data_IF_179135259328
#
_entry.id   IF_179135259328
#
_cell.length_a   1.000
_cell.length_b   1.000
_cell.length_c   1.000
_cell.angle_alpha   90.00
_cell.angle_beta   90.00
_cell.angle_gamma   90.00
#
_symmetry.space_group_name_H-M   'P 1'
#
loop_
_entity.id
_entity.type
_entity.pdbx_description
1 polymer ?
#
# COMPACT_ATOMS: atom_id res chain seq x y z
N UNK A 1 10.21 -0.86 -27.67
CA UNK A 1 11.38 -1.08 -28.77
C UNK A 1 11.53 -2.13 -29.35
N UNK A 2 11.85 -2.48 -30.79
CA UNK A 2 12.83 -3.58 -30.92
C UNK A 2 14.47 -2.98 -31.94
N UNK A 3 15.31 -3.35 -31.68
CA UNK A 3 16.36 -3.21 -32.49
C UNK A 3 17.15 -4.32 -33.24
N UNK A 4 17.32 -3.29 -34.52
CA UNK A 4 17.78 -3.84 -35.46
C UNK A 4 19.68 -3.43 -35.71
N UNK A 5 20.46 -4.66 -35.56
CA UNK A 5 21.95 -4.59 -35.52
C UNK A 5 22.20 -4.06 -37.15
N UNK A 6 23.43 -3.31 -37.42
CA UNK A 6 23.29 -2.82 -38.56
C UNK A 6 24.29 -3.24 -39.07
N UNK A 7 24.90 -4.75 -38.62
CA UNK A 7 25.45 -5.95 -39.05
C UNK A 7 23.97 -6.59 -40.01
N UNK A 8 23.27 -6.69 -39.26
CA UNK A 8 22.08 -7.47 -40.35
C UNK A 8 21.65 -6.72 -41.55
N UNK A 9 21.97 -5.14 -41.58
CA UNK A 9 21.31 -4.00 -42.31
C UNK A 9 22.09 -4.33 -43.60
N UNK A 10 23.27 -3.99 -42.99
CA UNK A 10 24.53 -4.24 -44.18
C UNK A 10 24.34 -5.43 -45.00
N UNK A 11 24.16 -6.60 -44.00
CA UNK A 11 24.76 -7.46 -45.08
C UNK A 11 23.26 -8.03 -45.92
N UNK A 12 21.92 -7.17 -45.28
CA UNK A 12 20.68 -7.69 -46.07
C UNK A 12 20.34 -6.60 -47.04
N UNK A 13 20.90 -5.51 -46.92
CA UNK A 13 20.84 -4.36 -47.98
C UNK A 13 22.37 -4.54 -49.00
N UNK A 14 23.05 -5.43 -48.56
CA UNK A 14 24.18 -5.25 -49.28
C UNK A 14 25.26 -4.35 -49.42
N UNK A 15 25.60 -3.93 -48.35
CA UNK A 15 25.95 -2.20 -48.18
C UNK A 15 27.62 -2.36 -48.01
N UNK A 16 28.25 -2.11 -48.04
CA UNK A 16 29.76 -2.21 -47.60
C UNK A 16 29.80 -0.64 -46.73
N UNK A 17 29.68 0.44 -46.87
CA UNK A 17 30.00 1.48 -45.93
C UNK A 17 28.92 1.91 -44.96
N UNK A 18 29.04 2.21 -44.21
CA UNK A 18 28.47 2.68 -42.62
C UNK A 18 27.95 4.03 -43.10
N UNK A 19 28.44 5.30 -43.66
CA UNK A 19 27.92 6.12 -44.03
C UNK A 19 26.57 6.45 -45.50
N UNK A 20 26.73 5.56 -45.98
CA UNK A 20 25.70 5.36 -47.16
C UNK A 20 24.36 4.52 -46.56
N UNK A 21 24.24 3.56 -45.59
CA UNK A 21 23.62 2.91 -44.51
C UNK A 21 22.69 3.89 -43.76
N UNK A 22 23.22 4.69 -43.02
CA UNK A 22 23.27 5.83 -42.17
C UNK A 22 22.12 6.96 -42.61
N UNK A 23 22.26 7.22 -44.46
CA UNK A 23 22.12 8.08 -44.88
C UNK A 23 21.04 7.65 -45.48
N UNK A 24 20.37 6.87 -45.99
CA UNK A 24 19.23 5.58 -46.44
C UNK A 24 18.37 5.61 -45.03
N UNK A 25 18.52 5.37 -43.65
CA UNK A 25 18.01 5.03 -43.03
C UNK A 25 17.62 6.45 -42.17
N UNK A 26 18.01 7.77 -42.61
CA UNK A 26 17.77 9.26 -42.12
C UNK A 26 16.32 9.41 -43.81
N UNK A 27 16.86 8.98 -44.43
CA UNK A 27 15.78 9.22 -45.70
C UNK A 27 14.35 8.37 -45.15
N UNK A 28 14.53 6.92 -44.86
CA UNK A 28 13.15 6.57 -44.56
C UNK A 28 12.95 7.08 -43.31
N UNK A 29 13.42 7.97 -41.93
CA UNK A 29 13.22 8.55 -41.34
C UNK A 29 12.28 9.93 -41.77
N UNK A 30 12.96 10.24 -42.51
CA UNK A 30 12.34 11.46 -43.18
C UNK A 30 11.08 11.46 -44.22
N UNK A 31 10.84 9.94 -44.74
CA UNK A 31 9.97 9.69 -45.26
C UNK A 31 8.67 9.66 -44.77
N UNK A 32 8.56 8.82 -43.69
CA UNK A 32 8.18 8.65 -42.00
C UNK A 32 7.78 7.65 -42.34
N UNK A 33 8.79 6.23 -43.50
CA UNK A 33 8.83 5.12 -43.46
C UNK A 33 8.54 4.53 -41.77
N UNK A 34 9.89 4.63 -41.55
CA UNK A 34 10.27 4.51 -40.32
C UNK A 34 10.10 5.56 -39.20
N UNK A 35 9.54 4.92 -37.92
CA UNK A 35 9.49 5.95 -36.45
C UNK A 35 10.66 5.40 -35.62
N UNK A 36 11.94 6.36 -35.35
CA UNK A 36 12.87 5.50 -34.02
C UNK A 36 13.91 6.56 -34.27
N UNK A 37 15.27 5.95 -33.76
CA UNK A 37 16.41 6.60 -33.44
C UNK A 37 17.64 5.94 -33.86
N UNK A 38 18.73 6.35 -34.09
CA UNK A 38 20.22 5.66 -34.56
C UNK A 38 20.62 5.93 -33.22
N UNK A 39 21.35 4.49 -33.02
CA UNK A 39 22.19 4.43 -31.84
C UNK A 39 23.39 4.20 -32.47
N UNK A 40 24.21 5.22 -32.72
CA UNK A 40 25.64 4.98 -33.77
C UNK A 40 26.99 4.61 -32.45
N UNK A 41 26.63 4.46 -31.10
CA UNK A 41 27.74 4.14 -30.36
C UNK A 41 27.26 2.54 -30.09
N UNK A 42 25.93 2.57 -30.28
CA UNK A 42 25.82 0.54 -30.27
C UNK A 42 26.12 -0.16 -31.75
N UNK A 43 25.32 0.67 -32.77
CA UNK A 43 25.51 0.12 -33.85
C UNK A 43 24.33 -0.42 -34.33
N UNK A 44 23.21 0.33 -33.80
CA UNK A 44 22.10 -0.27 -33.10
C UNK A 44 20.53 0.54 -34.33
N UNK A 45 19.72 -0.04 -34.61
CA UNK A 45 18.46 1.02 -35.06
C UNK A 45 17.34 0.64 -34.27
N UNK A 46 17.02 1.57 -33.13
CA UNK A 46 15.49 1.68 -32.33
C UNK A 46 14.32 1.85 -33.19
N UNK A 47 14.12 1.23 -34.00
CA UNK A 47 12.55 0.93 -34.13
C UNK A 47 11.59 1.35 -33.19
N UNK A 48 10.36 2.02 -33.59
CA UNK A 48 9.55 2.45 -32.18
C UNK A 48 8.00 1.91 -33.49
N UNK A 49 7.98 2.47 -34.35
CA UNK A 49 6.58 2.35 -35.37
C UNK A 49 7.12 1.69 -37.05
N UNK A 50 6.77 1.46 -37.76
CA UNK A 50 6.79 1.77 -39.01
C UNK A 50 5.53 1.37 -39.40
N UNK A 51 5.79 1.74 -41.26
CA UNK A 51 4.84 1.36 -42.19
C UNK A 51 4.78 0.05 -42.62
N UNK A 52 3.43 -0.90 -42.74
CA UNK A 52 3.52 -1.75 -43.29
C UNK A 52 3.61 -2.17 -45.00
N UNK A 53 4.41 -2.58 -45.76
CA UNK A 53 4.39 -2.25 -46.91
C UNK A 53 3.79 -3.78 -47.24
N UNK A 54 4.42 -4.76 -47.44
CA UNK A 54 3.46 -6.32 -48.20
C UNK A 54 2.81 -6.95 -47.10
N UNK A 55 1.22 -6.71 -47.61
CA UNK A 55 0.81 -8.13 -47.23
C UNK A 55 0.77 -9.42 -48.03
N UNK A 56 0.76 -10.84 -47.90
CA UNK A 56 0.53 -11.52 -48.67
C UNK A 56 -0.94 -12.37 -48.10
N UNK A 57 -1.64 -13.00 -48.77
CA UNK A 57 -2.72 -13.64 -48.32
C UNK A 57 -2.49 -14.83 -47.36
N UNK A 58 -1.28 -15.52 -47.36
CA UNK A 58 -1.21 -16.47 -46.40
C UNK A 58 -0.71 -15.66 -44.71
N UNK A 59 -0.67 -14.67 -44.93
CA UNK A 59 0.28 -13.86 -43.39
C UNK A 59 -1.47 -13.64 -42.91
N UNK A 60 -2.09 -13.35 -43.79
CA UNK A 60 -3.65 -12.90 -43.13
C UNK A 60 -4.12 -13.69 -41.70
N UNK A 61 -3.59 -14.73 -41.69
CA UNK A 61 -4.05 -15.43 -40.76
C UNK A 61 -3.25 -15.45 -39.42
N UNK A 62 -2.11 -15.31 -39.36
CA UNK A 62 -1.01 -15.34 -39.22
C UNK A 62 -1.27 -13.43 -38.05
N UNK A 63 -1.69 -12.81 -38.63
CA UNK A 63 -1.83 -11.47 -38.35
C UNK A 63 -2.96 -11.65 -37.39
N UNK A 64 -4.37 -12.27 -38.03
CA UNK A 64 -5.48 -12.37 -36.82
C UNK A 64 -5.11 -13.60 -35.74
N UNK A 65 -4.46 -14.44 -35.98
CA UNK A 65 -4.01 -14.93 -34.81
C UNK A 65 -3.11 -14.19 -33.81
N UNK A 66 -2.08 -12.90 -34.00
CA UNK A 66 -1.54 -12.32 -33.15
C UNK A 66 -2.54 -10.95 -32.44
N UNK A 67 -3.39 -10.65 -33.61
CA UNK A 67 -4.51 -9.53 -32.71
C UNK A 67 -4.95 -9.96 -31.62
N UNK A 68 -5.88 -11.33 -32.10
CA UNK A 68 -6.46 -12.19 -30.68
C UNK A 68 -5.65 -12.33 -29.74
N UNK A 69 -4.45 -13.45 -29.57
CA UNK A 69 -3.44 -13.18 -28.90
C UNK A 69 -3.08 -11.79 -27.68
N UNK A 70 -2.75 -10.55 -28.35
CA UNK A 70 -2.84 -9.48 -27.97
C UNK A 70 -4.45 -9.41 -27.14
N UNK A 71 -5.75 -9.49 -28.04
CA UNK A 71 -6.86 -8.88 -27.31
C UNK A 71 -7.18 -9.93 -26.01
N UNK A 72 -6.30 -10.88 -25.70
CA UNK A 72 -6.61 -11.82 -24.99
C UNK A 72 -5.57 -11.72 -23.51
N UNK A 73 -4.52 -11.07 -24.19
CA UNK A 73 -3.38 -10.37 -22.75
C UNK A 73 -3.94 -9.18 -22.09
N UNK A 74 -4.67 -8.52 -23.00
CA UNK A 74 -5.26 -7.40 -22.24
C UNK A 74 -6.39 -7.57 -21.40
N UNK A 75 -7.51 -8.50 -21.69
CA UNK A 75 -8.30 -9.04 -21.24
C UNK A 75 -8.39 -9.89 -20.14
N UNK A 76 -6.97 -10.97 -19.84
CA UNK A 76 -6.22 -11.13 -18.91
C UNK A 76 -5.80 -10.59 -17.78
N UNK A 77 -4.99 -9.11 -18.20
CA UNK A 77 -4.46 -8.39 -17.39
C UNK A 77 -5.65 -7.37 -16.49
N UNK A 78 -7.05 -7.28 -17.10
CA UNK A 78 -7.46 -6.48 -16.77
C UNK A 78 -8.77 -7.49 -15.76
N UNK A 79 -9.25 -8.85 -16.12
CA UNK A 79 -9.46 -9.85 -15.10
C UNK A 79 -8.75 -10.11 -13.98
N UNK A 80 -7.17 -9.99 -14.55
CA UNK A 80 -6.43 -10.37 -13.16
C UNK A 80 -6.25 -8.74 -12.32
N UNK A 81 -6.77 -7.39 -12.94
CA UNK A 81 -6.82 -6.21 -11.67
C UNK A 81 -8.25 -6.19 -11.08
N UNK A 82 -9.42 -6.65 -11.66
CA UNK A 82 -10.40 -6.62 -11.07
C UNK A 82 -10.95 -7.72 -10.09
N UNK A 83 -9.81 -9.21 -10.13
CA UNK A 83 -9.88 -9.98 -8.89
C UNK A 83 -8.85 -9.10 -8.26
N UNK A 84 -7.68 -8.68 -8.36
CA UNK A 84 -7.12 -8.34 -7.05
C UNK A 84 -7.60 -7.11 -6.40
N UNK A 85 -8.98 -5.87 -7.15
CA UNK A 85 -9.70 -5.32 -6.31
C UNK A 85 -10.74 -5.91 -5.67
N UNK A 86 -11.15 -7.30 -6.27
CA UNK A 86 -12.07 -8.08 -5.21
C UNK A 86 -11.58 -8.49 -3.96
N UNK A 87 -10.57 -8.86 -4.31
CA UNK A 87 -9.27 -9.56 -3.38
C UNK A 87 -9.12 -8.59 -1.94
N UNK A 88 -8.68 -6.76 -2.59
CA UNK A 88 -8.29 -6.38 -1.37
C UNK A 88 -10.16 -5.66 -0.72
N UNK A 89 -11.44 -5.84 -1.32
CA UNK A 89 -12.38 -5.28 -0.96
C UNK A 89 -12.90 -6.42 0.01
N UNK A 90 -12.50 -7.92 -0.14
CA UNK A 90 -13.02 -8.47 0.70
C UNK A 90 -12.29 -8.90 1.74
N UNK A 91 -11.03 -8.53 1.74
CA UNK A 91 -9.80 -8.15 3.35
C UNK A 91 -10.19 -7.31 3.84
N UNK A 92 -10.26 -5.85 3.09
CA UNK A 92 -11.31 -4.58 4.24
C UNK A 92 -12.06 -5.29 4.62
N UNK A 93 -13.17 -5.55 4.40
CA UNK A 93 -14.55 -6.11 4.59
C UNK A 93 -14.23 -6.79 6.00
N UNK A 94 -13.76 -8.27 5.54
CA UNK A 94 -13.35 -9.29 6.97
C UNK A 94 -12.72 -8.33 7.90
N UNK A 95 -11.73 -7.61 7.49
CA UNK A 95 -11.41 -7.04 8.60
C UNK A 95 -12.11 -5.53 9.20
N UNK A 96 -12.78 -5.05 8.53
CA UNK A 96 -13.84 -4.35 9.16
C UNK A 96 -14.88 -5.22 10.20
N UNK A 97 -15.57 -6.20 10.00
CA UNK A 97 -16.00 -7.07 10.68
C UNK A 97 -15.34 -7.70 11.97
N UNK A 98 -14.22 -8.23 11.66
CA UNK A 98 -13.68 -8.31 13.09
C UNK A 98 -13.09 -7.60 13.74
N UNK A 99 -12.92 -6.06 12.79
CA UNK A 99 -12.82 -4.98 14.48
C UNK A 99 -13.70 -4.65 15.26
N UNK A 100 -14.96 -4.83 13.98
CA UNK A 100 -16.31 -4.53 15.08
C UNK A 100 -16.62 -5.17 16.44
N UNK A 101 -16.73 -6.77 15.89
CA UNK A 101 -16.76 -7.74 16.79
C UNK A 101 -15.79 -7.36 17.98
N UNK A 102 -14.12 -7.28 18.26
CA UNK A 102 -13.16 -6.82 18.95
C UNK A 102 -14.18 -5.68 19.55
N UNK A 103 -14.74 -4.61 18.88
CA UNK A 103 -14.91 -3.01 19.63
C UNK A 103 -16.13 -3.43 20.14
N UNK A 104 -17.02 -4.79 19.99
CA UNK A 104 -18.41 -5.00 20.73
C UNK A 104 -17.91 -5.81 21.57
N UNK A 105 -16.91 -6.86 21.93
CA UNK A 105 -16.78 -7.21 23.00
C UNK A 105 -16.26 -6.50 24.11
N UNK A 106 -15.12 -5.53 23.52
CA UNK A 106 -15.08 -4.42 24.54
C UNK A 106 -16.26 -3.93 24.97
N UNK A 107 -17.14 -3.74 24.59
CA UNK A 107 -18.32 -2.60 24.83
C UNK A 107 -18.86 -3.69 25.91
N UNK A 108 -19.04 -5.10 25.98
CA UNK A 108 -19.60 -5.76 26.50
C UNK A 108 -18.69 -5.86 27.58
N UNK A 109 -17.52 -5.63 27.69
CA UNK A 109 -16.95 -6.10 29.09
C UNK A 109 -17.04 -4.89 30.12
N UNK A 110 -17.15 -3.90 29.04
CA UNK A 110 -17.17 -2.10 30.00
C UNK A 110 -18.52 -2.34 30.61
N UNK A 111 -19.46 -2.66 29.72
CA UNK A 111 -21.14 -2.94 30.53
C UNK A 111 -20.68 -3.72 31.73
N UNK A 112 -20.71 -5.04 31.58
CA UNK A 112 -20.66 -5.78 32.15
C UNK A 112 -19.75 -5.61 33.93
N UNK A 113 -18.72 -4.74 33.26
CA UNK A 113 -18.26 -3.80 34.75
C UNK A 113 -18.93 -2.57 35.27
N UNK A 114 -19.36 -1.91 34.96
CA UNK A 114 -20.51 -0.83 35.23
C UNK A 114 -21.62 -1.37 35.78
N UNK A 115 -21.84 -2.47 35.41
CA UNK A 115 -23.83 -3.41 35.87
C UNK A 115 -23.25 -4.74 37.33
N UNK A 116 -22.11 -3.92 38.17
CA UNK A 116 -21.93 -4.56 39.10
C UNK A 116 -23.25 -4.49 40.48
N UNK A 117 -24.23 -4.59 40.77
CA UNK A 117 -24.94 -3.82 41.31
C UNK A 117 -25.23 -4.28 42.73
N UNK A 118 -24.46 -5.18 43.37
CA UNK A 118 -23.92 -5.67 44.53
C UNK A 118 -22.63 -5.07 45.53
N UNK A 119 -21.57 -4.90 44.85
CA UNK A 119 -20.80 -4.19 46.24
C UNK A 119 -20.89 -2.59 46.13
N UNK A 120 -21.80 -1.74 45.50
CA UNK A 120 -21.57 -0.79 46.05
C UNK A 120 -23.39 -0.42 46.81
N UNK A 121 -23.89 -1.23 46.97
CA UNK A 121 -25.08 -1.16 48.38
C UNK A 121 -24.59 -1.43 49.23
N UNK A 122 -23.61 -2.23 49.46
CA UNK A 122 -23.27 -2.79 51.28
C UNK A 122 -21.96 -1.86 51.44
N UNK A 123 -21.44 -1.16 50.35
CA UNK A 123 -20.82 0.22 51.02
C UNK A 123 -21.39 1.13 51.53
N UNK A 124 -22.76 1.51 50.81
CA UNK A 124 -23.52 2.77 51.25
C UNK A 124 -24.42 2.31 52.88
N UNK A 125 -24.54 0.76 53.14
CA UNK A 125 -25.34 0.34 53.69
C UNK A 125 -24.41 0.42 55.23
N UNK A 126 -23.11 0.79 54.84
CA UNK A 126 -22.50 0.62 56.49
C UNK A 126 -22.37 2.25 56.66
N UNK A 127 -22.48 3.17 56.41
CA UNK A 127 -23.22 4.74 56.36
C UNK A 127 -23.58 4.99 57.38
N UNK A 128 -24.44 4.64 57.62
CA UNK A 128 -26.42 4.80 58.28
C UNK A 128 -26.47 3.77 59.29
N UNK A 129 -25.68 2.86 59.97
CA UNK A 129 -26.08 2.26 60.97
C UNK A 129 -25.50 3.14 62.47
N UNK A 130 -26.86 3.32 63.15
CA UNK A 130 -26.57 4.43 64.25
C UNK A 130 -26.36 3.39 65.31
N UNK A 131 -24.98 2.82 66.00
CA UNK A 131 -24.66 2.82 67.33
C UNK A 131 -24.56 3.53 68.35
N UNK A 132 -25.61 3.37 69.21
CA UNK A 132 -26.05 3.89 70.26
C UNK A 132 -24.56 2.80 71.32
N UNK A 133 -23.60 3.79 72.21
CA UNK A 133 -23.06 3.51 73.46
C UNK A 133 -21.66 4.13 73.69
N UNK A 134 -21.89 5.15 74.80
CA UNK A 134 -21.25 5.15 75.79
C UNK A 134 -19.70 4.94 76.03
N UNK A 135 -19.33 6.31 76.01
CA UNK A 135 -17.76 6.72 77.16
C UNK A 135 -17.05 5.53 77.08
N UNK A 136 -15.48 5.48 76.84
CA UNK A 136 -14.17 6.34 77.78
C UNK A 136 -13.59 7.24 77.25
N UNK A 137 -12.81 7.84 77.97
CA UNK A 137 -11.77 9.15 77.25
C UNK A 137 -11.10 8.48 76.37
N UNK A 138 -9.95 9.64 75.75
CA UNK A 138 -8.70 9.52 75.10
C UNK A 138 -7.63 9.72 75.34
N UNK A 139 -6.42 9.12 74.94
CA UNK A 139 -5.00 10.18 75.75
C UNK A 139 -4.31 10.56 75.03
N UNK A 140 -3.45 11.59 75.02
CA UNK A 140 -2.65 12.57 74.65
C UNK A 140 -2.55 11.95 73.37
N UNK A 141 -2.26 13.32 71.99
CA UNK A 141 -1.71 12.84 70.91
C UNK A 141 -0.47 12.79 71.16
N UNK A 142 0.66 12.38 69.77
CA UNK A 142 2.15 12.62 69.80
C UNK A 142 2.29 13.59 68.97
N UNK A 143 3.43 14.19 68.96
CA UNK A 143 3.83 15.49 68.05
C UNK A 143 4.12 15.37 66.76
N UNK A 144 3.15 15.72 65.68
CA UNK A 144 3.59 15.96 64.45
C UNK A 144 4.89 16.23 64.10
N UNK A 145 5.92 15.31 63.46
CA UNK A 145 6.93 15.55 62.70
C UNK A 145 6.35 15.65 61.25
N UNK A 146 6.40 17.34 61.02
CA UNK A 146 5.98 17.52 59.74
C UNK A 146 6.94 17.14 58.59
N UNK A 147 6.47 15.84 58.01
CA UNK A 147 6.98 15.60 56.61
C UNK A 147 6.92 16.43 55.79
N UNK A 148 7.50 17.01 54.34
CA UNK A 148 7.69 17.79 53.27
C UNK A 148 7.01 16.97 52.24
N UNK A 149 5.88 18.22 51.68
CA UNK A 149 4.88 18.01 50.57
C UNK A 149 5.93 18.47 49.54
N UNK A 150 7.09 17.56 49.21
CA UNK A 150 8.30 17.54 47.94
C UNK A 150 7.93 16.95 46.97
N UNK A 151 6.76 15.70 46.28
CA UNK A 151 6.23 15.46 45.43
C UNK A 151 5.46 15.77 44.80
N UNK A 152 4.61 17.05 44.26
CA UNK A 152 3.53 17.20 43.38
C UNK A 152 3.89 18.59 42.95
N UNK A 153 5.48 18.56 42.40
CA UNK A 153 5.29 19.24 40.91
C UNK A 153 6.70 19.00 40.04
N UNK A 154 6.03 17.96 38.65
CA UNK A 154 6.76 17.61 37.88
C UNK A 154 5.88 17.75 36.38
N UNK A 155 5.59 19.12 36.27
CA UNK A 155 5.03 19.47 35.03
C UNK A 155 6.16 19.34 33.67
N UNK A 156 5.82 18.30 32.77
CA UNK A 156 6.38 17.92 32.08
C UNK A 156 5.64 18.21 30.32
N UNK A 157 5.60 19.27 29.64
CA UNK A 157 4.99 20.23 28.46
C UNK A 157 4.90 19.18 27.53
N UNK A 158 3.88 18.85 26.64
CA UNK A 158 3.91 18.15 25.88
C UNK A 158 4.62 18.66 24.53
N UNK A 159 5.36 17.38 23.63
CA UNK A 159 6.07 17.76 22.70
C UNK A 159 5.87 17.01 22.03
N UNK A 160 5.13 17.36 20.84
CA UNK A 160 4.38 16.93 19.40
C UNK A 160 5.35 16.25 18.54
N UNK A 161 5.48 15.03 17.81
CA UNK A 161 7.13 14.79 17.01
C UNK A 161 5.97 13.60 15.84
N UNK A 162 6.06 14.15 14.86
CA UNK A 162 5.31 13.54 13.57
C UNK A 162 6.44 12.47 13.36
N UNK A 163 5.32 11.88 12.91
CA UNK A 163 5.43 10.90 11.55
C UNK A 163 6.34 9.09 11.74
N UNK A 164 5.47 7.96 11.14
CA UNK A 164 5.78 7.00 10.56
C UNK A 164 4.87 6.17 10.16
N UNK A 165 4.44 5.57 9.08
CA UNK A 165 3.70 4.67 8.86
C UNK A 165 3.59 3.21 8.97
N UNK A 166 2.72 1.90 9.19
CA UNK A 166 3.10 0.84 9.70
C UNK A 166 3.52 -0.03 8.69
N UNK A 167 4.24 -0.83 9.19
CA UNK A 167 5.31 -2.02 8.52
C UNK A 167 4.31 -3.24 7.59
N UNK A 168 4.55 -3.28 6.71
CA UNK A 168 3.98 -4.48 5.77
C UNK A 168 4.22 -5.57 6.07
N UNK A 169 3.32 -6.58 6.28
CA UNK A 169 4.36 -8.13 6.90
C UNK A 169 4.66 -8.49 5.47
N UNK A 170 6.02 -9.74 5.78
CA UNK A 170 6.54 -10.37 4.37
C UNK A 170 5.50 -11.80 4.01
N UNK A 171 6.08 -11.77 2.70
CA UNK A 171 5.40 -13.07 1.78
C UNK A 171 5.56 -14.95 2.44
#
# INVERSE_FOLDING_TARGET
MKCIPYSVLLKDLEMRNLRELEDLIIEAVYTDIIQGKLDQRNQLLEVDFCIGRDIRKKDINNIVKTLHEWCDGCEAVLLGIEQQVLRANQYKENHNRTQQQVEAEIACFQREKRDVPLLNLITTAFFWLPTSRRHSKPPHPPRLRRWSSSWLNGSVPLTLSRGSPPRRCPK
#
